data_IF_600870020203
#
_entry.id   IF_600870020203
#
_cell.length_a   1.000
_cell.length_b   1.000
_cell.length_c   1.000
_cell.angle_alpha   90.00
_cell.angle_beta   90.00
_cell.angle_gamma   90.00
#
_symmetry.space_group_name_H-M   'P 1'
#
loop_
_entity.id
_entity.type
_entity.pdbx_description
1 polymer ?
#
# COMPACT_ATOMS: atom_id res chain seq x y z
N UNK A 1 20.40 3.92 5.35
CA UNK A 1 20.85 5.36 4.26
C UNK A 1 21.83 5.81 4.95
N UNK A 2 22.32 6.22 6.25
CA UNK A 2 23.13 7.04 6.53
C UNK A 2 24.82 7.45 6.00
N UNK A 3 25.03 5.54 5.86
CA UNK A 3 26.39 5.72 5.34
C UNK A 3 26.84 6.32 4.15
N UNK A 4 26.10 6.56 3.16
CA UNK A 4 26.22 7.12 1.73
C UNK A 4 26.66 8.65 1.97
N UNK A 5 25.48 9.50 2.84
CA UNK A 5 25.38 10.96 2.43
C UNK A 5 26.47 11.13 3.97
N UNK A 6 27.04 10.52 4.71
CA UNK A 6 27.66 10.51 5.74
C UNK A 6 29.09 10.04 5.41
N UNK A 7 29.06 9.68 4.94
CA UNK A 7 30.91 9.07 3.88
C UNK A 7 31.61 10.72 3.38
N UNK A 8 32.63 10.86 3.83
CA UNK A 8 33.63 11.64 3.92
C UNK A 8 34.07 11.87 2.36
N UNK A 9 34.01 12.62 1.75
CA UNK A 9 34.16 13.01 0.18
C UNK A 9 35.82 12.54 -0.37
N UNK A 10 36.39 12.89 0.69
CA UNK A 10 37.88 12.06 0.52
C UNK A 10 38.32 10.77 0.56
N UNK A 11 37.16 9.80 0.97
CA UNK A 11 37.43 8.66 1.12
C UNK A 11 37.56 7.62 0.03
N UNK A 12 38.72 7.10 -0.52
CA UNK A 12 38.50 6.09 -1.65
C UNK A 12 38.37 4.69 -1.28
N UNK A 13 36.65 4.45 -1.67
CA UNK A 13 36.41 3.50 -2.09
C UNK A 13 36.69 1.80 -2.67
N UNK A 14 38.05 2.74 -3.32
CA UNK A 14 38.50 1.26 -4.44
C UNK A 14 39.83 1.10 -3.47
N UNK A 15 40.53 -0.15 -4.03
CA UNK A 15 41.19 -1.02 -3.66
C UNK A 15 42.61 -0.46 -4.86
N UNK A 16 43.39 -0.69 -4.63
CA UNK A 16 44.91 -0.35 -5.53
C UNK A 16 44.38 -1.26 -6.83
N UNK A 17 43.87 -2.27 -7.04
CA UNK A 17 43.77 -3.26 -7.82
C UNK A 17 42.17 -2.73 -8.71
N UNK A 18 41.55 -1.40 -8.49
CA UNK A 18 40.30 -0.83 -8.95
C UNK A 18 39.45 -1.48 -8.57
N UNK A 19 39.19 -2.35 -7.34
CA UNK A 19 38.21 -3.44 -7.09
C UNK A 19 37.42 -2.20 -6.31
N UNK A 20 36.38 -2.59 -5.41
CA UNK A 20 35.49 -1.69 -4.17
C UNK A 20 35.95 -2.63 -3.07
N UNK A 21 36.27 -1.83 -2.09
CA UNK A 21 36.56 -1.96 -0.67
C UNK A 21 34.96 -2.80 -0.37
N UNK A 22 34.69 -3.17 0.73
CA UNK A 22 33.42 -3.85 1.35
C UNK A 22 33.45 -2.58 2.64
N UNK A 23 34.29 -2.33 3.52
CA UNK A 23 33.82 -1.20 4.44
C UNK A 23 35.16 -0.48 3.82
N UNK A 24 35.20 1.01 4.29
CA UNK A 24 35.56 2.18 4.61
C UNK A 24 35.51 2.78 6.04
N UNK A 25 36.46 3.25 6.50
CA UNK A 25 36.77 3.95 7.87
C UNK A 25 36.81 5.70 7.61
N UNK A 26 35.63 6.00 8.33
CA UNK A 26 35.55 7.87 8.64
C UNK A 26 36.01 8.01 9.74
N UNK A 27 36.41 9.18 10.08
CA UNK A 27 36.41 10.06 11.20
C UNK A 27 34.92 9.94 11.96
N UNK A 28 33.95 9.58 11.25
CA UNK A 28 32.54 9.57 11.71
C UNK A 28 32.08 8.23 11.95
N UNK A 29 33.07 7.11 11.61
CA UNK A 29 32.92 5.40 11.83
C UNK A 29 33.22 4.44 11.07
N UNK A 30 33.15 3.77 10.57
CA UNK A 30 33.30 2.49 9.62
C UNK A 30 32.09 2.42 8.67
N UNK A 31 32.15 2.68 7.47
CA UNK A 31 30.75 2.42 6.73
C UNK A 31 30.76 1.08 5.49
N UNK A 32 30.00 0.27 5.43
CA UNK A 32 29.98 -0.53 4.14
C UNK A 32 29.69 0.20 2.79
N UNK A 33 30.77 -0.23 1.70
CA UNK A 33 30.26 0.91 0.43
C UNK A 33 29.69 0.59 -0.28
N UNK A 34 28.76 0.91 -0.79
CA UNK A 34 26.85 1.00 -1.58
C UNK A 34 27.71 1.81 -2.57
N UNK A 35 28.58 0.96 -3.86
CA UNK A 35 28.21 1.74 -5.58
C UNK A 35 26.65 1.54 -6.32
N UNK A 36 26.73 1.71 -7.56
CA UNK A 36 26.11 0.86 -7.95
C UNK A 36 26.49 -0.30 -9.01
N UNK A 37 27.09 -0.09 -9.06
CA UNK A 37 27.95 -1.58 -9.27
C UNK A 37 27.90 -2.64 -8.31
N UNK A 38 28.15 -2.83 -7.15
CA UNK A 38 28.31 -3.38 -5.68
C UNK A 38 26.67 -3.77 -5.92
N UNK A 39 25.60 -3.00 -5.65
CA UNK A 39 24.42 -2.85 -5.65
C UNK A 39 23.99 -4.09 -6.49
N UNK A 40 24.30 -3.97 -7.88
CA UNK A 40 23.98 -4.75 -9.14
C UNK A 40 24.49 -6.19 -9.13
N UNK A 41 25.58 -5.84 -8.24
CA UNK A 41 26.37 -7.30 -8.37
C UNK A 41 25.98 -8.33 -6.84
N UNK A 42 25.26 -7.39 -5.94
CA UNK A 42 24.51 -8.26 -5.02
C UNK A 42 22.89 -8.66 -5.63
N UNK A 43 22.40 -7.90 -6.29
CA UNK A 43 20.92 -8.42 -7.10
C UNK A 43 21.09 -9.37 -7.76
N UNK A 44 22.08 -9.78 -8.89
CA UNK A 44 22.40 -10.23 -10.22
C UNK A 44 22.92 -11.42 -9.19
N UNK A 45 23.37 -11.92 -7.99
CA UNK A 45 23.57 -12.92 -7.25
C UNK A 45 23.08 -13.22 -6.02
N UNK A 46 21.25 -12.73 -6.28
CA UNK A 46 20.04 -13.09 -5.06
C UNK A 46 20.73 -12.47 -4.23
N UNK A 47 21.34 -12.08 -3.38
CA UNK A 47 22.20 -11.57 -1.89
C UNK A 47 21.28 -10.42 -1.56
N UNK A 48 20.41 -9.70 -2.60
CA UNK A 48 19.69 -8.71 -1.74
C UNK A 48 18.74 -8.99 -2.94
N UNK A 49 17.28 -8.60 -2.00
CA UNK A 49 15.68 -8.64 -2.90
C UNK A 49 15.05 -7.57 -2.20
N UNK A 50 14.59 -6.12 -2.68
CA UNK A 50 13.11 -5.85 -2.51
C UNK A 50 12.39 -5.75 -3.49
N UNK A 51 10.99 -6.73 -2.95
CA UNK A 51 10.18 -6.31 -4.05
C UNK A 51 8.31 -6.28 -3.38
N UNK A 52 7.92 -5.01 -3.93
CA UNK A 52 7.12 -4.47 -3.35
C UNK A 52 5.81 -5.24 -4.79
N UNK A 53 4.62 -6.31 -4.33
CA UNK A 53 3.45 -6.51 -5.58
C UNK A 53 2.08 -5.95 -4.90
N UNK A 54 2.17 -4.82 -5.82
CA UNK A 54 0.38 -4.53 -5.29
C UNK A 54 -0.65 -5.29 -6.39
N UNK A 55 -2.05 -4.98 -5.39
CA UNK A 55 -2.68 -5.65 -6.83
C UNK A 55 -4.28 -4.80 -6.06
N UNK A 56 -5.05 -4.45 -6.51
CA UNK A 56 -6.54 -3.23 -7.06
C UNK A 56 -7.35 -3.63 -7.83
N UNK A 57 -8.45 -3.50 -7.19
CA UNK A 57 -9.74 -4.01 -8.07
C UNK A 57 -10.66 -2.78 -7.48
N UNK A 58 -11.14 -2.06 -8.18
CA UNK A 58 -12.65 -0.97 -7.93
C UNK A 58 -13.69 -1.46 -9.15
N UNK A 59 -14.69 -2.00 -8.31
CA UNK A 59 -15.73 -2.05 -8.68
C UNK A 59 -16.72 -0.94 -8.36
N UNK A 60 -17.56 -0.74 -9.57
CA UNK A 60 -18.98 -0.61 -9.31
C UNK A 60 -20.14 -0.98 -10.17
N UNK A 61 -21.49 -0.89 -9.51
CA UNK A 61 -22.42 -2.08 -10.08
C UNK A 61 -23.27 -0.39 -9.38
N UNK A 62 -24.25 -0.42 -10.44
CA UNK A 62 -25.64 0.60 -10.53
C UNK A 62 -27.01 0.53 -11.25
N UNK A 63 -27.95 0.80 -10.36
CA UNK A 63 -29.57 0.01 -10.60
C UNK A 63 -29.96 1.92 -10.99
N UNK A 64 -30.66 1.94 -12.25
CA UNK A 64 -31.98 2.98 -11.35
C UNK A 64 -33.07 1.86 -12.23
N UNK A 65 -34.32 2.67 -11.34
CA UNK A 65 -35.98 2.04 -11.81
C UNK A 65 -36.58 3.29 -11.78
N UNK A 66 -36.72 3.73 -12.89
CA UNK A 66 -38.43 5.17 -12.80
C UNK A 66 -39.64 4.23 -12.49
N UNK A 67 -40.34 4.72 -11.11
CA UNK A 67 -41.50 3.88 -10.56
C UNK A 67 -42.71 4.15 -11.16
N UNK A 68 -43.31 2.95 -11.72
CA UNK A 68 -44.22 3.22 -12.73
C UNK A 68 -45.78 3.31 -11.77
N UNK A 69 -46.64 4.25 -12.44
CA UNK A 69 -47.52 5.31 -11.79
C UNK A 69 -47.29 6.47 -11.02
N UNK A 70 -46.30 6.85 -10.93
CA UNK A 70 -45.50 7.95 -10.56
C UNK A 70 -44.77 8.69 -11.58
N UNK A 71 -44.87 9.90 -12.33
CA UNK A 71 -44.29 10.51 -13.43
C UNK A 71 -43.15 11.29 -12.36
N UNK A 72 -41.73 11.40 -12.82
CA UNK A 72 -40.73 11.91 -12.31
C UNK A 72 -40.27 11.31 -11.42
N UNK A 73 -40.31 10.54 -10.30
CA UNK A 73 -40.14 9.36 -9.58
C UNK A 73 -38.91 8.20 -9.76
N UNK A 74 -38.11 8.54 -9.65
CA UNK A 74 -36.69 8.00 -10.09
C UNK A 74 -36.38 7.14 -8.22
N UNK A 75 -35.68 5.72 -8.36
CA UNK A 75 -34.33 5.08 -7.51
C UNK A 75 -33.35 4.59 -7.88
N UNK A 76 -32.33 5.13 -7.59
CA UNK A 76 -31.04 4.58 -7.84
C UNK A 76 -30.33 4.01 -7.19
N UNK A 77 -29.90 3.14 -7.18
CA UNK A 77 -28.99 2.10 -6.16
C UNK A 77 -27.42 2.37 -6.61
N UNK A 78 -26.60 2.42 -5.85
CA UNK A 78 -24.58 2.62 -6.54
C UNK A 78 -23.79 1.93 -5.55
N UNK A 79 -23.28 0.33 -5.53
CA UNK A 79 -22.44 -0.14 -5.42
C UNK A 79 -21.06 0.03 -5.67
N UNK A 80 -20.20 0.50 -4.62
CA UNK A 80 -19.17 0.97 -4.98
C UNK A 80 -18.15 -0.57 -3.85
N UNK A 81 -17.51 -1.08 -4.82
CA UNK A 81 -16.48 -2.33 -4.25
C UNK A 81 -14.85 -2.32 -4.30
N UNK A 82 -14.24 -2.13 -3.42
CA UNK A 82 -12.51 -1.96 -3.61
C UNK A 82 -12.19 -2.69 -2.63
N UNK A 83 -10.94 -3.36 -3.57
CA UNK A 83 -10.01 -4.72 -2.85
C UNK A 83 -8.61 -4.11 -3.32
N UNK A 84 -7.89 -3.99 -2.26
CA UNK A 84 -6.55 -3.32 -2.36
C UNK A 84 -5.45 -4.28 -1.72
N UNK A 85 -4.16 -5.08 -2.48
CA UNK A 85 -3.52 -5.81 -1.46
C UNK A 85 -2.06 -5.59 -1.95
N UNK A 86 -1.41 -5.13 -1.30
CA UNK A 86 0.28 -5.22 -0.93
C UNK A 86 0.74 -6.16 -0.23
N UNK A 87 1.73 -6.67 -0.78
CA UNK A 87 2.63 -7.75 -0.34
C UNK A 87 3.90 -6.95 -0.80
N UNK A 88 4.78 -6.83 0.09
CA UNK A 88 6.49 -6.25 -0.10
C UNK A 88 7.17 -7.34 0.95
N UNK A 89 8.21 -7.75 0.19
CA UNK A 89 9.05 -9.17 0.65
C UNK A 89 10.48 -8.25 0.20
N UNK A 90 11.08 -8.34 1.71
CA UNK A 90 12.53 -8.46 1.55
C UNK A 90 13.71 -9.24 1.84
N UNK A 91 14.86 -9.36 1.22
CA UNK A 91 16.33 -10.47 1.72
C UNK A 91 17.30 -9.90 1.38
N UNK A 92 18.27 -9.77 2.44
CA UNK A 92 19.68 -9.34 2.91
C UNK A 92 20.62 -10.21 3.03
N UNK A 93 21.29 -10.97 2.32
CA UNK A 93 22.26 -11.97 2.40
C UNK A 93 23.31 -11.36 3.61
N UNK A 94 24.01 -12.44 3.87
CA UNK A 94 24.83 -12.49 5.08
C UNK A 94 25.96 -11.07 5.05
N UNK A 95 26.26 -10.70 5.83
CA UNK A 95 27.47 -9.50 5.44
C UNK A 95 26.63 -8.38 4.48
N UNK A 96 25.87 -8.28 3.96
CA UNK A 96 25.15 -7.41 3.07
C UNK A 96 24.95 -6.23 4.04
N UNK A 97 25.33 -4.87 3.50
CA UNK A 97 24.77 -3.76 4.08
C UNK A 97 25.04 -3.46 5.74
N UNK A 98 26.41 -4.34 5.90
CA UNK A 98 26.94 -4.27 7.17
C UNK A 98 28.65 -4.41 7.80
N UNK A 99 28.84 -3.81 8.58
CA UNK A 99 30.48 -3.83 8.48
C UNK A 99 31.04 -4.78 9.16
N UNK A 100 29.73 -5.51 9.81
CA UNK A 100 30.70 -7.01 10.18
C UNK A 100 30.36 -8.17 9.21
N UNK A 101 31.22 -8.55 8.42
CA UNK A 101 30.97 -9.32 7.50
C UNK A 101 29.91 -10.63 8.18
N UNK A 102 30.27 -11.33 9.07
CA UNK A 102 29.52 -12.10 9.72
C UNK A 102 28.43 -12.46 10.28
N UNK A 103 27.83 -10.48 10.05
CA UNK A 103 26.56 -10.49 10.23
C UNK A 103 25.27 -11.50 9.69
N UNK A 104 24.34 -12.12 10.38
CA UNK A 104 23.53 -13.41 9.39
C UNK A 104 22.58 -12.63 8.57
N UNK A 105 22.41 -13.69 7.21
CA UNK A 105 21.33 -12.94 6.50
C UNK A 105 19.86 -12.18 7.26
N UNK A 106 19.06 -11.89 6.62
CA UNK A 106 17.97 -11.24 7.16
C UNK A 106 17.24 -11.17 5.79
N UNK A 107 15.59 -11.31 6.44
CA UNK A 107 14.19 -11.07 5.55
C UNK A 107 13.20 -10.79 6.49
N UNK A 108 12.32 -10.23 5.72
CA UNK A 108 11.01 -9.95 6.13
C UNK A 108 9.69 -10.17 5.21
N UNK A 109 8.81 -10.01 5.51
CA UNK A 109 7.46 -9.78 4.63
C UNK A 109 6.49 -9.09 5.28
N UNK A 110 5.55 -8.21 4.70
CA UNK A 110 4.35 -7.63 4.87
C UNK A 110 3.54 -7.43 3.59
N UNK A 111 2.76 -8.30 4.72
CA UNK A 111 1.01 -7.91 3.71
C UNK A 111 0.16 -7.44 4.60
N UNK A 112 -0.54 -6.33 3.65
CA UNK A 112 -1.56 -5.43 3.89
C UNK A 112 -2.68 -5.55 3.22
N UNK A 113 -4.11 -5.63 3.85
CA UNK A 113 -5.03 -5.67 2.39
C UNK A 113 -6.26 -4.79 2.99
N UNK A 114 -6.65 -3.88 2.08
CA UNK A 114 -7.82 -3.14 2.47
C UNK A 114 -8.59 -3.39 1.86
N UNK A 115 -10.16 -3.65 2.40
CA UNK A 115 -11.39 -3.65 1.75
C UNK A 115 -12.25 -2.63 2.10
N UNK A 116 -13.01 -1.94 1.14
CA UNK A 116 -13.88 -1.38 1.25
C UNK A 116 -14.56 -1.42 0.54
N UNK A 117 -15.63 -1.03 0.90
CA UNK A 117 -17.28 -1.04 0.18
C UNK A 117 -18.22 0.52 0.60
N UNK A 118 -19.15 1.10 -0.25
CA UNK A 118 -20.23 2.05 -0.41
C UNK A 118 -21.14 1.61 -1.09
N UNK A 119 -23.24 1.87 -0.58
CA UNK A 119 -23.96 1.32 -0.67
C UNK A 119 -24.59 2.96 -0.71
N UNK A 120 -25.15 3.49 -1.49
CA UNK A 120 -25.74 4.93 -2.16
C UNK A 120 -27.06 4.49 -2.62
N UNK A 121 -27.98 4.83 -2.13
CA UNK A 121 -29.80 4.79 -2.32
C UNK A 121 -30.20 5.97 -2.62
N UNK A 122 -30.46 6.62 -3.90
CA UNK A 122 -30.79 7.81 -4.09
C UNK A 122 -32.67 7.98 -4.52
N UNK A 123 -33.53 8.61 -4.11
CA UNK A 123 -34.54 8.66 -4.38
C UNK A 123 -34.78 10.18 -4.99
N UNK A 124 -35.08 10.13 -6.59
CA UNK A 124 -35.20 11.71 -6.87
C UNK A 124 -36.67 11.74 -7.16
N UNK A 125 -36.89 12.85 -7.42
CA UNK A 125 -38.26 13.11 -7.82
C UNK A 125 -38.36 14.56 -8.69
N UNK A 126 -38.40 14.17 -9.96
CA UNK A 126 -38.49 15.70 -10.62
C UNK A 126 -39.67 15.57 -11.67
N UNK A 127 -40.40 16.90 -11.63
CA UNK A 127 -41.51 17.00 -11.79
C UNK A 127 -41.83 18.60 -12.48
N UNK A 128 -42.41 18.74 -13.82
CA UNK A 128 -42.63 20.25 -14.35
C UNK A 128 -43.94 20.30 -14.30
N UNK A 129 -44.87 21.50 -13.81
CA UNK A 129 -46.40 21.92 -13.87
C UNK A 129 -46.16 22.74 -14.36
N UNK A 130 -46.77 23.30 -15.80
CA UNK A 130 -46.54 25.00 -16.07
C UNK A 130 -45.67 25.22 -16.29
N UNK A 131 -45.29 26.49 -15.14
CA UNK A 131 -44.06 27.21 -15.05
C UNK A 131 -43.38 26.97 -14.19
N UNK A 132 -43.85 25.73 -12.90
CA UNK A 132 -43.02 25.44 -11.86
C UNK A 132 -42.46 24.14 -12.43
N UNK A 133 -41.09 23.87 -11.58
CA UNK A 133 -40.28 23.16 -11.36
C UNK A 133 -39.97 22.48 -10.35
N UNK A 134 -40.10 21.26 -10.22
CA UNK A 134 -39.69 20.69 -8.53
C UNK A 134 -38.56 19.80 -9.21
N UNK A 135 -37.54 19.39 -8.25
CA UNK A 135 -36.10 18.41 -8.23
C UNK A 135 -36.12 18.37 -6.14
N UNK A 136 -36.23 17.30 -6.02
CA UNK A 136 -36.38 16.85 -4.64
C UNK A 136 -35.47 15.74 -4.96
N UNK A 137 -34.31 15.73 -4.24
CA UNK A 137 -33.54 14.04 -3.90
C UNK A 137 -32.82 14.17 -2.56
N UNK A 138 -33.65 12.78 -1.85
CA UNK A 138 -32.71 12.25 -0.79
C UNK A 138 -31.98 11.01 -1.48
N UNK A 139 -31.04 11.07 -0.68
CA UNK A 139 -29.53 10.29 -0.55
C UNK A 139 -29.41 9.62 0.92
N UNK A 140 -29.55 8.12 0.75
CA UNK A 140 -28.78 7.42 2.14
C UNK A 140 -27.41 7.16 1.53
N UNK A 141 -26.43 7.10 2.21
CA UNK A 141 -24.98 6.52 2.22
C UNK A 141 -24.53 5.58 3.34
N UNK A 142 -23.82 4.27 3.34
CA UNK A 142 -23.10 3.15 4.28
C UNK A 142 -22.01 2.94 3.36
N UNK A 143 -20.71 2.99 4.21
CA UNK A 143 -19.38 2.92 3.69
C UNK A 143 -19.34 2.21 4.94
N UNK A 144 -17.89 1.55 4.43
CA UNK A 144 -17.04 0.75 5.45
C UNK A 144 -15.63 0.59 4.90
N UNK A 145 -14.58 1.17 5.50
CA UNK A 145 -13.15 0.42 4.98
C UNK A 145 -12.66 -0.27 6.12
N UNK A 146 -12.27 -1.52 5.91
CA UNK A 146 -11.38 -2.74 6.54
C UNK A 146 -9.97 -2.57 6.57
N UNK A 147 -8.78 -2.36 7.53
CA UNK A 147 -7.38 -2.38 6.73
C UNK A 147 -6.96 -3.76 7.67
N UNK A 148 -5.90 -4.77 7.18
CA UNK A 148 -5.38 -5.39 7.88
C UNK A 148 -3.88 -5.52 7.53
N UNK A 149 -2.79 -5.67 8.35
CA UNK A 149 -1.32 -5.56 7.90
C UNK A 149 -1.00 -6.89 9.28
N UNK A 150 -0.20 -7.63 8.39
CA UNK A 150 0.59 -8.93 8.88
C UNK A 150 2.09 -8.28 8.51
N UNK A 151 2.99 -8.27 9.65
CA UNK A 151 4.33 -8.78 9.01
C UNK A 151 5.14 -9.98 9.98
N UNK A 152 6.42 -10.19 9.48
CA UNK A 152 7.36 -10.82 10.26
C UNK A 152 8.60 -10.98 9.54
N UNK A 153 9.73 -11.06 10.39
CA UNK A 153 10.98 -11.05 10.04
C UNK A 153 11.78 -12.29 10.34
N UNK A 154 13.13 -12.41 9.89
CA UNK A 154 13.61 -13.78 10.64
C UNK A 154 15.25 -13.15 9.81
N UNK A 155 16.45 -14.11 10.80
CA UNK A 155 17.21 -14.28 10.88
C UNK A 155 18.27 -15.54 10.47
N UNK A 156 18.87 -15.20 9.31
CA UNK A 156 19.82 -16.84 9.72
C UNK A 156 19.02 -17.44 8.86
N UNK A 157 18.92 -17.19 7.42
CA UNK A 157 18.71 -17.77 6.11
C UNK A 157 19.24 -18.89 5.36
N UNK A 158 19.27 -20.14 5.45
CA UNK A 158 20.67 -21.05 5.17
C UNK A 158 20.71 -20.91 3.56
N UNK A 159 20.03 -20.43 2.57
CA UNK A 159 19.86 -20.19 1.33
C UNK A 159 19.58 -18.96 1.04
N UNK A 160 20.30 -18.10 0.43
CA UNK A 160 19.94 -16.96 -0.75
C UNK A 160 18.79 -17.31 -1.36
N UNK A 161 18.42 -18.50 -2.14
CA UNK A 161 17.47 -19.11 -2.97
C UNK A 161 16.15 -19.45 -2.01
N UNK A 162 16.09 -19.40 -0.75
CA UNK A 162 14.53 -18.84 0.17
C UNK A 162 14.44 -17.41 -0.45
N UNK A 163 15.28 -16.50 0.27
CA UNK A 163 14.94 -15.21 -0.03
C UNK A 163 13.70 -14.92 1.12
N UNK A 164 12.97 -13.82 0.87
CA UNK A 164 11.47 -13.91 1.58
C UNK A 164 10.66 -14.95 1.22
N UNK A 165 10.14 -15.84 0.40
CA UNK A 165 10.14 -16.51 -0.08
C UNK A 165 9.30 -17.56 1.01
N UNK A 166 10.43 -18.59 1.34
CA UNK A 166 10.20 -19.49 2.21
C UNK A 166 10.93 -19.05 3.52
N UNK A 167 10.58 -18.15 4.21
CA UNK A 167 11.13 -17.59 5.82
C UNK A 167 10.66 -18.63 7.08
N UNK A 168 10.06 -19.33 6.77
CA UNK A 168 10.08 -20.76 7.76
C UNK A 168 11.50 -21.73 8.06
N UNK A 169 12.24 -21.55 6.84
CA UNK A 169 13.39 -22.07 6.86
C UNK A 169 14.55 -21.48 7.45
N UNK A 170 14.24 -20.39 8.23
CA UNK A 170 15.29 -19.43 9.04
C UNK A 170 15.89 -20.05 10.26
N UNK A 171 16.96 -20.26 10.16
CA UNK A 171 17.42 -21.41 11.30
C UNK A 171 17.68 -20.53 12.13
N UNK A 172 17.79 -19.07 12.23
CA UNK A 172 17.54 -18.26 13.55
C UNK A 172 16.19 -17.75 14.06
N UNK A 173 16.22 -16.43 14.84
CA UNK A 173 15.09 -16.05 15.24
C UNK A 173 14.06 -15.47 14.10
N UNK A 174 12.44 -16.09 14.52
CA UNK A 174 11.61 -16.14 13.78
C UNK A 174 10.72 -14.50 14.48
N UNK A 175 10.85 -13.51 13.78
CA UNK A 175 10.01 -12.25 15.14
C UNK A 175 9.01 -11.97 14.37
N UNK A 176 7.62 -11.75 14.96
CA UNK A 176 6.49 -11.39 14.93
C UNK A 176 6.25 -10.70 15.68
N UNK A 177 6.58 -8.72 15.40
CA UNK A 177 6.73 -8.22 16.41
C UNK A 177 4.92 -7.33 16.14
N UNK A 178 4.15 -7.49 17.52
CA UNK A 178 3.07 -6.52 17.68
C UNK A 178 2.92 -5.31 16.87
N UNK A 179 4.16 -4.49 17.01
CA UNK A 179 3.90 -2.95 16.46
C UNK A 179 3.49 -3.05 14.84
N UNK A 180 4.35 -4.39 14.34
CA UNK A 180 4.10 -4.05 12.70
C UNK A 180 2.60 -5.09 12.33
N UNK A 181 1.73 -5.31 13.15
CA UNK A 181 0.43 -5.85 12.93
C UNK A 181 -0.21 -4.87 13.26
N UNK A 182 -1.37 -4.59 12.23
CA UNK A 182 -2.25 -3.29 11.96
C UNK A 182 -3.86 -3.82 11.77
N UNK A 183 -4.64 -3.52 12.91
CA UNK A 183 -6.18 -3.83 12.00
C UNK A 183 -6.80 -2.43 12.22
N UNK A 184 -7.74 -1.87 10.86
CA UNK A 184 -8.31 -0.28 11.26
C UNK A 184 -9.43 -1.01 10.68
N UNK A 185 -10.65 -0.96 11.70
CA UNK A 185 -11.96 -0.86 10.51
C UNK A 185 -12.96 0.90 11.25
N UNK A 186 -13.26 1.51 10.08
CA UNK A 186 -13.89 2.23 10.38
C UNK A 186 -14.85 2.41 9.28
N UNK A 187 -16.30 2.80 9.43
CA UNK A 187 -17.33 3.14 8.50
C UNK A 187 -17.82 4.63 8.89
N UNK A 188 -18.85 5.18 7.84
CA UNK A 188 -19.95 6.27 7.89
C UNK A 188 -21.00 5.76 6.90
N UNK A 189 -22.52 6.56 8.21
CA UNK A 189 -23.69 6.38 7.59
C UNK A 189 -24.10 7.62 7.33
N UNK A 190 -24.45 8.11 6.30
CA UNK A 190 -25.01 9.43 5.83
C UNK A 190 -26.03 9.83 5.13
N UNK A 191 -27.22 10.64 5.58
CA UNK A 191 -28.06 11.14 5.08
C UNK A 191 -27.83 12.39 4.48
N UNK A 192 -28.70 12.51 3.02
CA UNK A 192 -28.94 13.91 3.09
C UNK A 192 -30.62 14.19 2.06
N UNK A 193 -30.93 15.38 2.19
CA UNK A 193 -31.84 15.91 1.33
C UNK A 193 -31.63 17.17 0.61
N UNK A 194 -31.97 17.27 -0.70
CA UNK A 194 -31.57 18.41 -1.61
C UNK A 194 -33.09 18.83 -1.71
N UNK A 195 -33.98 20.11 -1.93
CA UNK A 195 -35.23 20.54 -2.20
C UNK A 195 -34.60 21.57 -3.20
N UNK A 196 -34.93 21.54 -4.72
CA UNK A 196 -34.57 22.29 -5.77
C UNK A 196 -35.91 22.55 -6.19
N UNK A 197 -36.22 24.15 -6.68
CA UNK A 197 -37.41 24.94 -7.36
C UNK A 197 -37.25 26.17 -8.00
N UNK A 198 -37.85 26.15 -9.12
CA UNK A 198 -37.60 26.52 -10.17
C UNK A 198 -39.07 27.51 -10.84
N UNK A 199 -39.05 28.55 -11.23
CA UNK A 199 -39.97 29.36 -11.96
C UNK A 199 -39.71 29.91 -12.84
N UNK A 200 -40.18 29.03 -14.31
CA UNK A 200 -39.71 29.84 -15.59
C UNK A 200 -38.47 29.97 -16.01
N UNK A 201 -37.67 29.30 -15.75
CA UNK A 201 -36.28 28.67 -15.74
C UNK A 201 -35.43 30.34 -15.64
N UNK A 202 -35.87 30.79 -14.73
CA UNK A 202 -35.18 32.41 -14.05
C UNK A 202 -34.90 32.68 -12.72
N UNK A 203 -36.16 32.17 -12.03
CA UNK A 203 -35.66 31.95 -10.70
C UNK A 203 -35.83 30.49 -10.03
#
# INVERSE_FOLDING_TARGET
MFGILAASPIINPYNPDGSTKRVVSSASGDSFVLTKGVLNNLRDRDLWLDETRGFATYNSFYGELSIPGIEGLKYRTNLGLDFIQNNTGNFTGQGINTVNASTVSTAGISNSQTYHWTLENLLTYDRTVGKHSFNAVALYSAEQNKYNRSAMSVRDIPSSDFQFYNLGQAAGEITVNPDQQDYQQWGLMSWMGRLMYSYDNKY
#
